data_IF_391761296951
#
_entry.id   IF_391761296951
#
_cell.length_a   1.000
_cell.length_b   1.000
_cell.length_c   1.000
_cell.angle_alpha   90.00
_cell.angle_beta   90.00
_cell.angle_gamma   90.00
#
_symmetry.space_group_name_H-M   'P 1'
#
loop_
_entity.id
_entity.type
_entity.pdbx_description
1 polymer ?
#
# COMPACT_ATOMS: atom_id res chain seq x y z
N UNK A 1 8.31 -20.47 2.75
CA UNK A 1 8.64 -18.99 1.68
C UNK A 1 9.68 -19.45 1.71
N UNK A 2 9.67 -19.19 0.02
CA UNK A 2 11.41 -19.21 -0.72
C UNK A 2 11.90 -17.83 -0.22
N UNK A 3 13.43 -18.19 -0.17
CA UNK A 3 14.15 -16.92 0.66
C UNK A 3 14.69 -15.91 -1.00
N UNK A 4 14.03 -14.59 -0.66
CA UNK A 4 14.07 -13.74 -2.03
C UNK A 4 15.95 -13.49 -2.29
N UNK A 5 15.86 -14.44 -3.70
CA UNK A 5 17.43 -14.08 -4.22
C UNK A 5 17.99 -13.05 -4.49
N UNK A 6 19.03 -12.41 -3.95
CA UNK A 6 19.68 -11.15 -4.54
C UNK A 6 20.61 -11.66 -5.72
N UNK A 7 21.30 -10.91 -6.43
CA UNK A 7 22.66 -10.79 -7.41
C UNK A 7 23.42 -9.53 -6.66
N UNK A 8 25.06 -10.70 -6.71
CA UNK A 8 26.11 -9.84 -7.14
C UNK A 8 26.59 -8.74 -8.22
N UNK A 9 26.46 -7.36 -7.45
CA UNK A 9 27.03 -6.29 -8.71
C UNK A 9 27.66 -5.64 -8.00
N UNK A 10 29.54 -6.36 -8.34
CA UNK A 10 30.97 -6.06 -7.94
C UNK A 10 30.61 -6.32 -6.73
N UNK A 11 31.07 -5.75 -5.44
CA UNK A 11 30.77 -5.78 -4.17
C UNK A 11 29.68 -5.24 -3.27
N UNK A 12 28.45 -5.08 -3.81
CA UNK A 12 27.21 -5.18 -4.02
C UNK A 12 25.78 -6.03 -3.81
N UNK A 13 25.12 -6.03 -3.15
CA UNK A 13 24.50 -7.08 -2.90
C UNK A 13 23.09 -6.59 -3.38
N UNK A 14 22.58 -6.69 -4.21
CA UNK A 14 21.29 -5.76 -5.17
C UNK A 14 20.29 -7.17 -5.16
N UNK A 15 18.80 -6.19 -5.02
CA UNK A 15 17.61 -6.98 -5.41
C UNK A 15 17.22 -6.85 -7.02
N UNK A 16 16.27 -7.18 -7.77
CA UNK A 16 15.36 -7.05 -8.29
C UNK A 16 14.50 -5.86 -8.02
N UNK A 17 13.75 -5.70 -8.65
CA UNK A 17 12.35 -4.95 -8.06
C UNK A 17 11.40 -5.97 -7.47
N UNK A 18 11.48 -6.88 -8.25
CA UNK A 18 10.54 -8.03 -8.15
C UNK A 18 10.99 -8.86 -6.89
N UNK A 19 12.14 -8.71 -6.58
CA UNK A 19 12.36 -9.59 -5.48
C UNK A 19 12.03 -9.15 -4.47
N UNK A 20 12.79 -7.97 -4.21
CA UNK A 20 12.50 -6.86 -3.05
C UNK A 20 10.90 -7.03 -2.82
N UNK A 21 10.08 -6.71 -3.33
CA UNK A 21 8.69 -6.70 -3.84
C UNK A 21 8.06 -7.75 -3.06
N UNK A 22 8.21 -8.74 -3.49
CA UNK A 22 8.08 -10.59 -3.05
C UNK A 22 8.23 -9.96 -1.75
N UNK A 23 9.89 -10.29 -1.38
CA UNK A 23 9.99 -10.27 -0.05
C UNK A 23 9.64 -9.25 1.08
N UNK A 24 9.29 -8.13 0.47
CA UNK A 24 8.70 -7.35 1.58
C UNK A 24 6.80 -7.28 1.96
N UNK A 25 6.34 -7.73 0.66
CA UNK A 25 5.14 -8.47 0.52
C UNK A 25 4.88 -9.60 1.73
N UNK A 26 6.23 -10.42 1.62
CA UNK A 26 6.20 -11.61 2.21
C UNK A 26 6.01 -11.68 3.99
N UNK A 27 6.83 -10.29 4.39
CA UNK A 27 7.40 -9.95 5.31
C UNK A 27 6.01 -9.17 6.32
N UNK A 28 5.48 -8.12 5.81
CA UNK A 28 4.13 -7.67 5.70
C UNK A 28 2.65 -8.52 5.88
N UNK A 29 2.73 -9.35 5.10
CA UNK A 29 1.95 -10.59 5.33
C UNK A 29 2.22 -11.51 6.37
N UNK A 30 3.07 -11.33 7.20
CA UNK A 30 3.03 -11.81 8.70
C UNK A 30 2.31 -11.41 9.50
N UNK A 31 2.24 -9.47 9.37
CA UNK A 31 1.71 -8.76 10.89
C UNK A 31 0.13 -9.46 11.18
N UNK A 32 -0.25 -9.36 12.19
CA UNK A 32 -1.75 -9.10 12.36
C UNK A 32 -2.73 -8.38 11.79
N UNK A 33 -4.44 -8.64 11.14
CA UNK A 33 -4.83 -7.25 11.01
C UNK A 33 -4.15 -6.65 12.02
N UNK A 34 -4.19 -5.42 11.67
CA UNK A 34 -3.79 -3.96 12.57
C UNK A 34 -5.01 -2.40 11.99
N UNK A 35 -4.96 -1.92 12.10
CA UNK A 35 -5.63 -0.94 12.59
C UNK A 35 -4.53 0.42 12.49
N UNK A 36 -4.93 1.49 11.67
CA UNK A 36 -4.06 2.61 10.86
C UNK A 36 -5.37 3.58 10.75
N UNK A 37 -5.34 4.60 11.35
CA UNK A 37 -5.34 5.99 11.42
C UNK A 37 -4.56 7.14 10.96
N UNK A 38 -5.55 7.79 9.78
CA UNK A 38 -4.70 9.03 9.42
C UNK A 38 -6.04 9.91 8.37
N UNK A 39 -6.05 11.32 8.28
CA UNK A 39 -6.78 12.17 7.63
C UNK A 39 -6.80 11.98 6.17
N UNK A 40 -7.49 11.80 5.64
CA UNK A 40 -7.73 11.28 4.10
C UNK A 40 -7.42 12.71 3.33
N UNK A 41 -5.98 13.34 2.25
CA UNK A 41 -5.92 13.89 1.89
C UNK A 41 -5.74 13.86 0.56
N UNK A 42 -5.98 12.55 -0.20
CA UNK A 42 -6.14 12.39 -1.33
C UNK A 42 -7.42 11.34 -1.73
N UNK A 43 -8.40 11.57 -2.94
CA UNK A 43 -9.06 10.66 -2.74
C UNK A 43 -9.05 10.36 -4.68
N UNK A 44 -8.88 8.86 -4.97
CA UNK A 44 -8.53 9.50 -6.87
C UNK A 44 -9.77 7.67 -6.46
N UNK A 45 -10.69 8.38 -7.28
CA UNK A 45 -11.73 7.48 -7.98
C UNK A 45 -12.11 7.72 -9.80
N UNK A 46 -12.08 6.55 -10.04
CA UNK A 46 -12.86 6.49 -11.44
C UNK A 46 -13.60 5.53 -11.55
N UNK A 47 -14.57 5.76 -12.24
CA UNK A 47 -15.85 4.46 -12.27
C UNK A 47 -15.75 3.29 -13.44
N UNK A 48 -14.48 3.65 -14.29
CA UNK A 48 -13.30 2.86 -14.91
C UNK A 48 -12.58 1.89 -14.32
N UNK A 49 -12.08 2.42 -13.37
CA UNK A 49 -11.39 1.73 -12.59
C UNK A 49 -12.30 0.80 -11.53
N UNK A 50 -11.20 -0.46 -10.82
CA UNK A 50 -11.57 -1.48 -10.03
C UNK A 50 -10.89 -1.05 -8.50
N UNK A 51 -10.15 -0.17 -8.58
CA UNK A 51 -9.61 -0.02 -7.13
C UNK A 51 -9.45 1.59 -7.24
N UNK A 52 -9.68 2.47 -5.58
CA UNK A 52 -9.74 3.26 -5.33
C UNK A 52 -8.68 3.55 -4.48
N UNK A 53 -7.48 4.63 -4.85
CA UNK A 53 -6.32 4.74 -4.11
C UNK A 53 -6.62 5.94 -2.82
N UNK A 54 -6.39 6.28 -1.80
CA UNK A 54 -6.60 6.59 -0.83
C UNK A 54 -5.05 6.96 -0.61
N UNK A 55 -4.66 8.47 -0.03
CA UNK A 55 -4.00 9.07 0.84
C UNK A 55 -4.15 9.14 2.05
N UNK A 56 -3.86 8.68 3.15
CA UNK A 56 -3.76 8.58 4.49
C UNK A 56 -2.47 9.69 5.13
N UNK A 57 -2.74 10.57 5.86
CA UNK A 57 -2.00 11.57 6.15
C UNK A 57 -1.92 11.24 7.79
N UNK A 58 -1.04 11.51 8.62
CA UNK A 58 -0.96 11.61 9.97
C UNK A 58 -0.63 13.05 9.70
N UNK A 59 -1.45 13.99 11.13
CA UNK A 59 -1.42 14.92 11.10
C UNK A 59 -0.72 15.66 11.93
N UNK A 60 0.30 15.02 12.86
CA UNK A 60 1.48 15.81 13.77
C UNK A 60 2.47 15.67 12.59
N UNK A 61 2.63 14.70 12.39
CA UNK A 61 4.08 14.10 11.79
C UNK A 61 4.05 14.73 9.93
N UNK A 62 3.09 14.24 9.63
CA UNK A 62 2.77 14.70 7.72
C UNK A 62 3.31 13.42 7.10
N UNK A 63 3.46 11.83 7.75
CA UNK A 63 3.61 11.19 7.37
C UNK A 63 2.46 10.13 6.75
N UNK A 64 2.74 9.70 5.64
CA UNK A 64 2.25 9.20 4.65
C UNK A 64 1.48 7.93 4.59
N UNK A 65 0.77 7.62 3.82
CA UNK A 65 0.21 6.16 3.84
C UNK A 65 -0.54 6.03 2.40
N UNK A 66 -0.20 5.23 1.50
CA UNK A 66 -1.01 5.13 0.25
C UNK A 66 -2.12 3.79 0.61
N UNK A 67 -2.86 3.86 0.02
CA UNK A 67 -3.94 3.08 0.59
C UNK A 67 -4.55 2.85 -0.71
N UNK A 68 -4.90 0.90 -1.16
CA UNK A 68 -5.74 0.64 -2.30
C UNK A 68 -7.15 -0.06 -1.48
N UNK A 69 -8.17 0.15 -2.19
CA UNK A 69 -9.32 0.10 -1.42
C UNK A 69 -10.21 -0.58 -2.81
N UNK A 70 -10.40 -1.81 -2.99
CA UNK A 70 -11.58 -2.44 -3.98
C UNK A 70 -12.57 -1.12 -4.50
N UNK A 71 -13.41 -0.78 -5.48
CA UNK A 71 -14.28 -0.04 -5.45
C UNK A 71 -15.28 -0.24 -4.96
N UNK A 72 -15.60 -1.74 -4.95
CA UNK A 72 -17.08 -2.05 -4.65
C UNK A 72 -17.02 -2.03 -3.09
N UNK A 73 -15.85 -2.33 -2.68
CA UNK A 73 -15.63 -2.50 -0.83
C UNK A 73 -16.01 -0.65 -0.81
N UNK A 74 -15.46 0.01 -1.30
CA UNK A 74 -15.53 1.51 -0.94
C UNK A 74 -16.58 2.09 -0.98
N UNK A 75 -17.68 1.95 -2.19
CA UNK A 75 -18.52 2.38 -2.50
C UNK A 75 -19.89 1.95 -1.62
N UNK A 76 -19.72 0.35 -0.92
CA UNK A 76 -20.24 0.07 0.26
C UNK A 76 -20.51 0.39 1.59
N UNK A 77 -19.06 1.30 1.61
CA UNK A 77 -18.74 2.20 2.96
C UNK A 77 -20.32 3.48 2.93
N UNK A 78 -20.41 3.85 1.98
CA UNK A 78 -21.58 5.03 1.81
C UNK A 78 -20.86 6.55 2.83
N UNK A 79 -19.34 6.47 2.42
CA UNK A 79 -18.60 7.33 3.21
C UNK A 79 -18.44 8.59 2.49
N UNK A 80 -19.81 9.64 1.85
CA UNK A 80 -20.17 10.32 1.48
C UNK A 80 -19.10 11.33 1.12
N UNK A 81 -17.34 10.73 1.09
CA UNK A 81 -16.62 11.68 0.46
C UNK A 81 -16.49 12.62 -1.08
N UNK A 82 -16.12 13.43 -0.55
CA UNK A 82 -16.39 14.26 -2.44
C UNK A 82 -15.16 13.94 -2.71
N UNK A 83 -14.61 13.59 -4.56
CA UNK A 83 -13.46 14.20 -4.94
C UNK A 83 -13.02 15.35 -4.87
#
# INVERSE_FOLDING_TARGET
MAKVESMMYGERKVFTVSSFNRGIASYLGRLPAVWVEGEVTELRRNEAWATVFVTLKDPTTGATLNVTIPRRTFDRLELALEE
#
